data_IF_670890808982
#
_entry.id   IF_670890808982
#
_cell.length_a   1.000
_cell.length_b   1.000
_cell.length_c   1.000
_cell.angle_alpha   90.00
_cell.angle_beta   90.00
_cell.angle_gamma   90.00
#
_symmetry.space_group_name_H-M   'P 1'
#
loop_
_entity.id
_entity.type
_entity.pdbx_description
1 polymer ?
#
# COMPACT_ATOMS: atom_id res chain seq x y z
N UNK A 1 7.18 -31.85 15.90
CA UNK A 1 7.00 -30.30 14.84
C UNK A 1 8.37 -29.93 14.18
N UNK A 2 8.40 -29.79 12.55
CA UNK A 2 9.31 -29.12 11.58
C UNK A 2 9.48 -27.88 12.65
N UNK A 3 10.64 -27.03 13.04
CA UNK A 3 10.69 -25.47 13.46
C UNK A 3 10.92 -24.84 12.11
N UNK A 4 10.57 -23.86 12.07
CA UNK A 4 10.28 -22.75 10.65
C UNK A 4 11.40 -21.28 11.62
N UNK A 5 12.24 -21.02 10.77
CA UNK A 5 13.09 -19.99 11.15
C UNK A 5 13.22 -19.18 9.64
N UNK A 6 13.52 -18.24 10.55
CA UNK A 6 13.87 -16.69 9.68
C UNK A 6 15.28 -16.39 9.62
N UNK A 7 15.95 -16.52 8.83
CA UNK A 7 17.34 -16.20 8.76
C UNK A 7 17.52 -14.73 7.95
N UNK A 8 18.32 -13.94 8.49
CA UNK A 8 18.33 -12.49 8.18
C UNK A 8 20.02 -12.66 7.93
N UNK A 9 20.40 -12.53 6.68
CA UNK A 9 21.72 -12.06 6.52
C UNK A 9 22.10 -10.80 5.88
N UNK A 10 22.79 -9.64 6.52
CA UNK A 10 23.01 -8.61 6.34
C UNK A 10 24.88 -8.22 6.64
N UNK A 11 25.71 -9.07 6.45
CA UNK A 11 26.83 -9.25 6.36
C UNK A 11 27.64 -8.25 4.94
N UNK A 12 27.05 -8.38 3.87
CA UNK A 12 27.36 -7.61 2.75
C UNK A 12 26.55 -6.55 2.97
N UNK A 13 27.32 -5.27 2.74
CA UNK A 13 26.68 -3.42 3.09
C UNK A 13 25.82 -3.98 1.45
N UNK A 14 26.19 -4.51 -0.02
CA UNK A 14 25.49 -4.29 -0.82
C UNK A 14 24.17 -4.77 -1.10
N UNK A 15 23.27 -5.89 0.02
CA UNK A 15 22.37 -6.26 0.16
C UNK A 15 21.80 -7.24 1.64
N UNK A 16 20.91 -7.11 1.79
CA UNK A 16 20.68 -7.91 3.02
C UNK A 16 19.71 -9.09 2.18
N UNK A 17 19.90 -10.13 3.03
CA UNK A 17 19.11 -11.38 2.54
C UNK A 17 17.91 -11.93 4.01
N UNK A 18 17.20 -12.55 3.53
CA UNK A 18 16.15 -13.25 4.12
C UNK A 18 15.97 -14.12 3.66
N UNK A 19 15.37 -15.20 4.33
CA UNK A 19 15.09 -16.71 4.05
C UNK A 19 14.24 -17.39 5.01
N UNK A 20 13.01 -17.79 4.78
CA UNK A 20 11.97 -18.66 5.63
C UNK A 20 12.53 -19.92 5.63
N UNK A 21 13.06 -20.90 6.32
CA UNK A 21 13.01 -22.29 6.24
C UNK A 21 12.40 -23.23 7.24
N UNK A 22 12.19 -24.38 6.80
CA UNK A 22 11.26 -25.10 7.42
C UNK A 22 12.09 -26.61 7.73
N UNK A 23 12.92 -26.85 8.95
CA UNK A 23 14.04 -27.95 8.67
C UNK A 23 15.12 -27.25 7.94
N UNK A 24 15.47 -28.19 7.17
CA UNK A 24 16.53 -28.20 6.22
C UNK A 24 16.15 -27.08 4.73
N UNK A 25 15.06 -27.05 4.56
CA UNK A 25 14.42 -26.62 2.84
C UNK A 25 13.98 -25.29 3.44
N UNK A 26 14.05 -24.66 2.06
CA UNK A 26 13.72 -23.35 2.05
C UNK A 26 12.30 -23.27 1.44
N UNK A 27 11.46 -22.47 2.19
CA UNK A 27 10.38 -22.31 1.49
C UNK A 27 10.02 -20.66 0.89
N UNK A 28 10.85 -19.75 1.70
CA UNK A 28 10.41 -18.05 1.14
C UNK A 28 11.97 -17.78 1.22
N UNK A 29 12.33 -17.11 0.23
CA UNK A 29 14.05 -16.22 -0.37
C UNK A 29 13.28 -14.97 -0.75
N UNK A 30 13.83 -13.77 -0.21
CA UNK A 30 13.86 -12.66 -0.76
C UNK A 30 15.14 -12.06 -0.30
N UNK A 31 15.55 -10.64 -1.00
CA UNK A 31 16.58 -9.71 -0.97
C UNK A 31 16.23 -8.59 -1.34
N UNK A 32 16.74 -7.74 -0.66
CA UNK A 32 16.63 -6.03 -0.95
C UNK A 32 18.17 -5.44 -1.47
N UNK A 33 18.60 -4.72 -2.47
CA UNK A 33 20.17 -4.39 -2.49
C UNK A 33 19.55 -2.66 -2.71
N UNK A 34 21.03 -2.52 -1.72
CA UNK A 34 21.27 -0.99 -1.74
C UNK A 34 21.38 -0.24 -2.90
N UNK A 35 20.84 -0.52 -4.38
CA UNK A 35 21.04 -0.11 -5.54
C UNK A 35 19.78 0.35 -5.97
N UNK A 36 18.70 -0.11 -5.61
CA UNK A 36 17.56 -0.03 -6.02
C UNK A 36 16.34 0.00 -4.55
N UNK A 37 16.15 1.45 -4.40
CA UNK A 37 15.14 1.20 -3.32
C UNK A 37 13.49 0.95 -3.99
N UNK A 38 13.37 -0.09 -3.45
CA UNK A 38 11.63 -0.23 -3.76
C UNK A 38 10.50 0.50 -3.14
N UNK A 39 9.95 1.35 -3.85
CA UNK A 39 9.18 2.20 -3.54
C UNK A 39 7.91 2.09 -3.63
N UNK A 40 6.85 0.59 -4.08
CA UNK A 40 5.90 0.53 -4.25
C UNK A 40 5.50 -0.26 -2.40
N UNK A 41 4.49 -0.07 -2.46
CA UNK A 41 3.65 -0.11 -0.85
C UNK A 41 3.97 0.42 0.09
N UNK A 42 5.19 1.72 -0.11
CA UNK A 42 5.47 3.15 1.00
C UNK A 42 4.19 3.63 1.28
N UNK A 43 3.60 4.31 2.28
CA UNK A 43 3.12 5.03 2.78
C UNK A 43 3.53 6.47 2.70
N UNK A 44 2.90 7.62 2.73
CA UNK A 44 3.39 8.87 2.56
C UNK A 44 2.48 10.13 3.10
N UNK A 45 2.91 10.77 4.18
CA UNK A 45 2.50 11.95 4.07
C UNK A 45 2.46 12.91 2.86
N UNK A 46 1.07 13.39 2.00
CA UNK A 46 1.67 14.06 0.76
C UNK A 46 1.07 15.12 0.30
N UNK A 47 1.46 16.03 -0.13
CA UNK A 47 0.34 17.32 -0.40
C UNK A 47 -0.03 17.69 -1.45
N UNK A 48 -1.42 17.79 -2.04
CA UNK A 48 -2.07 18.09 -3.51
C UNK A 48 -1.37 19.57 -3.49
N UNK A 49 -0.62 19.51 -4.91
CA UNK A 49 -0.03 20.31 -5.47
C UNK A 49 -1.18 21.03 -6.64
N UNK A 50 -1.75 20.08 -7.33
CA UNK A 50 -2.77 20.59 -8.40
C UNK A 50 -4.04 19.30 -8.90
N UNK A 51 -4.97 20.03 -8.98
CA UNK A 51 -6.53 18.91 -9.47
C UNK A 51 -6.66 19.21 -10.61
N UNK A 52 -6.71 17.81 -11.48
CA UNK A 52 -6.78 17.87 -13.00
C UNK A 52 -8.21 17.26 -13.34
N UNK A 53 -9.31 18.17 -13.43
CA UNK A 53 -10.51 17.72 -13.54
C UNK A 53 -10.61 16.86 -14.84
N UNK A 54 -10.27 17.11 -15.97
CA UNK A 54 -10.07 16.56 -16.68
C UNK A 54 -9.55 14.97 -17.05
N UNK A 55 -8.89 14.58 -16.18
CA UNK A 55 -8.15 13.32 -16.05
C UNK A 55 -8.73 12.75 -14.67
N UNK A 56 -10.19 13.51 -14.27
CA UNK A 56 -10.18 13.07 -12.63
C UNK A 56 -9.74 12.59 -11.55
N UNK A 57 -8.49 13.56 -11.39
CA UNK A 57 -7.03 13.47 -10.84
C UNK A 57 -6.83 14.23 -10.11
N UNK A 58 -6.34 14.23 -9.00
CA UNK A 58 -5.13 14.93 -8.04
C UNK A 58 -3.69 14.84 -8.61
N UNK A 59 -2.46 15.69 -8.59
CA UNK A 59 -1.09 15.52 -8.70
C UNK A 59 -0.79 15.83 -7.18
N UNK A 60 0.01 14.71 -6.23
CA UNK A 60 0.66 15.25 -5.08
C UNK A 60 2.50 14.87 -4.97
N UNK A 61 2.42 15.67 -4.15
CA UNK A 61 4.52 15.95 -3.64
C UNK A 61 4.06 14.91 -2.16
N UNK A 62 5.07 14.04 -2.37
CA UNK A 62 4.96 13.05 -1.62
C UNK A 62 6.50 12.90 -1.33
N UNK A 63 7.59 13.87 -2.06
CA UNK A 63 8.95 14.19 -2.03
C UNK A 63 9.69 13.18 -2.68
N UNK A 64 9.45 12.92 -3.67
CA UNK A 64 10.07 12.21 -5.03
C UNK A 64 10.21 12.70 -6.24
N UNK A 65 11.26 12.59 -6.64
CA UNK A 65 11.83 13.15 -7.83
C UNK A 65 11.08 14.00 -9.04
N UNK A 66 9.39 13.46 -9.25
CA UNK A 66 7.93 13.34 -9.74
C UNK A 66 7.30 13.87 -8.76
N UNK A 67 5.82 14.52 -8.64
CA UNK A 67 4.67 14.34 -8.72
C UNK A 67 4.14 12.58 -8.76
N UNK A 68 3.28 12.24 -7.58
CA UNK A 68 2.47 10.81 -7.88
C UNK A 68 0.93 11.86 -8.63
N UNK A 69 0.34 10.27 -8.96
CA UNK A 69 -0.87 10.41 -9.83
C UNK A 69 -1.86 9.73 -8.67
N UNK A 70 -2.69 11.04 -8.47
CA UNK A 70 -3.94 10.11 -7.43
C UNK A 70 -4.73 10.14 -8.21
N UNK A 71 -5.99 9.27 -8.58
CA UNK A 71 -7.35 8.83 -9.09
C UNK A 71 -7.68 9.38 -8.39
N UNK A 72 -8.97 9.93 -9.37
CA UNK A 72 -10.54 10.15 -7.96
C UNK A 72 -11.03 9.50 -7.48
N UNK A 73 -10.60 8.31 -8.21
CA UNK A 73 -11.25 6.69 -7.93
C UNK A 73 -10.81 6.45 -6.47
N UNK A 74 -9.53 6.60 -6.22
CA UNK A 74 -8.52 6.00 -5.59
C UNK A 74 -8.42 6.69 -4.22
N UNK A 75 -9.50 8.28 -4.07
CA UNK A 75 -9.75 8.35 -2.90
C UNK A 75 -10.21 8.34 -1.67
N UNK A 76 -10.04 7.80 -0.86
CA UNK A 76 -11.22 7.38 0.25
C UNK A 76 -12.03 8.54 0.75
N UNK A 77 -13.23 8.16 0.97
CA UNK A 77 -14.46 9.37 1.35
C UNK A 77 -14.58 10.28 2.25
N UNK A 78 -13.34 9.98 3.32
CA UNK A 78 -12.92 10.91 4.26
C UNK A 78 -12.27 12.39 4.11
N UNK A 79 -11.22 12.08 2.86
CA UNK A 79 -10.69 13.16 2.56
C UNK A 79 -11.61 13.86 1.40
N UNK A 80 -12.85 13.88 1.34
CA UNK A 80 -14.07 14.76 0.58
C UNK A 80 -14.77 15.48 1.56
N UNK A 81 -14.30 17.00 0.69
CA UNK A 81 -15.30 18.04 1.52
C UNK A 81 -16.22 18.04 1.20
N UNK A 82 -17.24 17.44 2.14
CA UNK A 82 -18.67 17.23 1.77
C UNK A 82 -19.29 17.16 2.88
N UNK A 83 -20.68 17.87 3.44
CA UNK A 83 -20.99 17.79 4.89
C UNK A 83 -21.40 16.71 5.50
N UNK A 84 -20.78 16.09 6.84
CA UNK A 84 -20.29 14.93 7.43
C UNK A 84 -22.06 14.33 7.03
N UNK A 85 -23.01 14.42 7.21
CA UNK A 85 -24.47 13.53 6.86
C UNK A 85 -24.18 12.73 5.72
N UNK A 86 -23.73 13.37 4.45
CA UNK A 86 -23.21 12.95 3.36
C UNK A 86 -21.93 11.65 3.56
N UNK A 87 -20.90 12.49 4.11
CA UNK A 87 -20.09 11.46 4.05
C UNK A 87 -20.40 10.16 4.89
N UNK A 88 -21.21 9.94 5.79
CA UNK A 88 -21.75 9.37 6.46
C UNK A 88 -22.27 8.10 5.79
N UNK A 89 -23.39 8.55 5.02
CA UNK A 89 -24.58 7.91 4.12
C UNK A 89 -23.09 6.97 2.94
N UNK A 90 -22.21 7.86 2.79
CA UNK A 90 -21.54 6.77 1.81
C UNK A 90 -20.84 5.95 2.32
N UNK A 91 -19.58 6.00 3.65
CA UNK A 91 -19.23 4.98 4.74
C UNK A 91 -20.16 4.06 4.94
N UNK A 92 -21.36 4.32 5.22
CA UNK A 92 -21.95 3.19 5.39
C UNK A 92 -22.69 2.16 4.38
N UNK A 93 -22.46 2.63 3.37
CA UNK A 93 -22.58 1.66 1.70
C UNK A 93 -21.52 1.53 1.35
N UNK A 94 -20.61 1.77 1.70
CA UNK A 94 -19.15 1.24 0.99
C UNK A 94 -18.97 -0.10 2.17
N UNK A 95 -19.64 0.20 3.26
CA UNK A 95 -19.03 -1.04 4.54
C UNK A 95 -20.54 -2.23 4.22
N UNK A 96 -21.25 -1.77 3.55
CA UNK A 96 -22.33 -2.43 4.03
C UNK A 96 -21.96 -3.21 2.72
N UNK A 97 -21.77 -2.57 1.04
CA UNK A 97 -21.09 -3.68 0.34
C UNK A 97 -20.43 -4.07 0.21
N UNK A 98 -19.02 -4.12 1.19
CA UNK A 98 -17.73 -4.96 1.56
C UNK A 98 -18.39 -6.23 2.37
N UNK A 99 -19.79 -5.99 3.10
CA UNK A 99 -20.19 -6.85 4.07
C UNK A 99 -20.95 -8.25 3.28
N UNK A 100 -21.39 -7.25 2.22
CA UNK A 100 -22.46 -8.13 0.97
C UNK A 100 -21.47 -9.14 0.41
N UNK A 101 -20.76 -8.36 -0.37
CA UNK A 101 -19.34 -9.47 -0.98
C UNK A 101 -18.71 -10.18 0.13
N UNK A 102 -18.11 -10.07 1.01
CA UNK A 102 -17.66 -11.01 2.12
C UNK A 102 -19.13 -12.59 2.44
N UNK A 103 -20.28 -11.89 2.30
CA UNK A 103 -20.94 -13.11 2.48
C UNK A 103 -21.15 -14.06 1.69
N UNK A 104 -21.26 -13.06 0.15
CA UNK A 104 -21.06 -14.15 -1.02
C UNK A 104 -19.69 -14.79 -1.68
N UNK A 105 -18.86 -14.74 -0.91
CA UNK A 105 -16.92 -15.32 -0.93
C UNK A 105 -17.14 -16.54 0.07
N UNK A 106 -17.92 -16.46 1.16
CA UNK A 106 -18.09 -17.25 1.98
C UNK A 106 -18.59 -18.74 1.64
#
# INVERSE_FOLDING_TARGET
>A
MANNKMLIDASHPEETRVAVVRGNRVEEFDFESQAKKQLRGNIYLAKVTRVEPSLQAAFVDYGGNRHGFLAFSEIHPDYYQIPMADRQALLEEEAREANEEAEEEE
#
